data_IF_099118070209
#
_entry.id   IF_099118070209
#
_cell.length_a   1.000
_cell.length_b   1.000
_cell.length_c   1.000
_cell.angle_alpha   90.00
_cell.angle_beta   90.00
_cell.angle_gamma   90.00
#
_symmetry.space_group_name_H-M   'P 1'
#
loop_
_entity.id
_entity.type
_entity.pdbx_description
1 polymer ?
#
# COMPACT_ATOMS: atom_id res chain seq x y z
N UNK A 1 -19.77 -0.27 21.97
CA UNK A 1 -18.56 0.69 21.15
C UNK A 1 -18.59 1.32 19.78
N UNK A 2 -18.41 2.47 19.77
CA UNK A 2 -18.48 3.47 18.42
C UNK A 2 -16.93 3.24 18.25
N UNK A 3 -16.26 3.34 16.87
CA UNK A 3 -15.59 4.15 16.19
C UNK A 3 -15.40 5.44 15.98
N UNK A 4 -15.16 6.13 16.35
CA UNK A 4 -15.14 7.78 16.54
C UNK A 4 -14.57 8.13 15.33
N UNK A 5 -12.97 7.84 15.34
CA UNK A 5 -12.23 8.44 14.33
C UNK A 5 -11.40 7.31 14.24
N UNK A 6 -10.21 7.22 12.87
CA UNK A 6 -9.24 6.66 12.33
C UNK A 6 -7.98 7.19 11.71
N UNK A 7 -6.84 6.82 12.55
CA UNK A 7 -5.11 7.45 11.88
C UNK A 7 -5.42 8.46 12.36
N UNK A 8 -5.86 8.72 14.02
CA UNK A 8 -5.28 10.02 14.18
C UNK A 8 -4.47 9.93 14.98
N UNK A 9 -3.52 11.46 14.82
CA UNK A 9 -1.80 11.23 15.49
C UNK A 9 -2.11 11.01 16.78
N UNK A 10 -0.59 10.50 17.60
CA UNK A 10 -0.58 10.34 18.25
C UNK A 10 -0.81 11.75 19.67
N UNK A 11 -0.33 12.35 19.13
CA UNK A 11 -0.54 13.52 20.08
C UNK A 11 -1.92 14.01 20.03
N UNK A 12 -3.12 14.34 19.15
CA UNK A 12 -4.70 14.15 19.37
C UNK A 12 -5.10 13.22 19.83
N UNK A 13 -4.73 11.81 19.71
CA UNK A 13 -5.26 10.99 20.53
C UNK A 13 -5.21 11.06 22.03
N UNK A 14 -3.95 11.69 22.50
CA UNK A 14 -3.22 12.20 23.92
C UNK A 14 -5.10 13.49 24.49
N UNK A 15 -4.01 14.02 23.44
CA UNK A 15 -5.08 15.47 23.82
C UNK A 15 -6.58 14.90 24.31
N UNK A 16 -6.89 14.11 23.31
CA UNK A 16 -8.51 14.08 23.23
C UNK A 16 -9.26 13.02 25.10
N UNK A 17 -7.74 12.01 24.86
CA UNK A 17 -8.32 10.88 25.85
C UNK A 17 -7.95 11.37 27.26
N UNK A 18 -7.26 12.60 27.26
CA UNK A 18 -7.07 13.41 28.52
C UNK A 18 -7.92 14.11 28.89
N UNK A 19 -8.76 14.88 27.56
CA UNK A 19 -10.16 15.64 28.09
C UNK A 19 -11.39 14.55 28.28
N UNK A 20 -11.63 13.37 27.67
CA UNK A 20 -12.52 12.88 27.49
C UNK A 20 -12.65 11.20 27.92
N UNK A 21 -11.87 10.84 29.48
CA UNK A 21 -11.80 9.94 30.19
C UNK A 21 -12.44 8.56 29.52
N UNK A 22 -13.67 8.72 28.83
CA UNK A 22 -14.61 7.85 28.23
C UNK A 22 -14.13 7.12 26.78
N UNK A 23 -13.20 8.00 26.55
CA UNK A 23 -12.92 7.95 24.98
C UNK A 23 -11.13 6.58 25.17
N UNK A 24 -11.34 5.76 24.41
CA UNK A 24 -9.97 4.94 24.64
C UNK A 24 -9.07 5.37 22.77
N UNK A 25 -8.58 5.24 23.27
CA UNK A 25 -7.57 5.17 21.96
C UNK A 25 -6.65 3.78 21.80
N UNK A 26 -6.80 3.14 20.71
CA UNK A 26 -5.63 1.68 20.80
C UNK A 26 -4.83 2.36 19.56
N UNK A 27 -3.66 2.19 19.73
CA UNK A 27 -2.04 2.07 18.81
C UNK A 27 -2.78 1.23 17.48
N UNK A 28 -2.46 2.05 16.62
CA UNK A 28 -2.94 1.26 14.81
C UNK A 28 -1.45 1.11 14.14
N UNK A 29 -0.93 0.38 13.32
CA UNK A 29 0.31 0.35 12.80
C UNK A 29 -0.55 0.84 11.38
N UNK A 30 0.04 1.66 10.42
CA UNK A 30 -0.26 2.59 9.48
C UNK A 30 0.70 2.49 8.26
N UNK A 31 -0.05 1.78 6.89
CA UNK A 31 0.84 1.86 5.90
C UNK A 31 1.14 3.38 5.31
N UNK A 32 2.30 3.80 5.02
CA UNK A 32 2.53 4.61 4.63
C UNK A 32 3.31 4.46 2.78
N UNK A 33 2.67 5.09 1.96
CA UNK A 33 3.21 5.53 0.51
C UNK A 33 3.48 7.04 0.15
N UNK A 34 4.96 6.71 0.84
CA UNK A 34 5.80 8.50 0.37
C UNK A 34 5.75 8.64 -0.99
N UNK A 35 5.47 7.81 -2.20
CA UNK A 35 5.81 7.67 -3.54
C UNK A 35 3.90 8.28 -4.43
N UNK A 36 3.40 8.04 -3.36
CA UNK A 36 1.54 8.41 -3.70
C UNK A 36 1.49 7.64 -4.86
N UNK A 37 1.11 8.31 -6.34
CA UNK A 37 1.10 7.26 -7.24
C UNK A 37 2.20 6.76 -8.16
N UNK A 38 3.13 7.06 -7.75
CA UNK A 38 4.57 5.99 -7.97
C UNK A 38 4.19 5.14 -8.09
N UNK A 39 4.33 4.23 -9.26
CA UNK A 39 4.38 2.93 -9.43
C UNK A 39 3.03 2.39 -8.27
N UNK A 40 2.03 2.90 -8.47
CA UNK A 40 1.11 2.34 -7.56
C UNK A 40 0.43 1.35 -7.88
N UNK A 41 0.21 1.28 -9.25
CA UNK A 41 -0.21 0.00 -9.80
C UNK A 41 0.55 -1.29 -9.93
N UNK A 42 1.78 -1.12 -8.99
CA UNK A 42 2.69 -2.04 -9.16
C UNK A 42 2.73 -2.37 -7.62
N UNK A 43 3.13 -1.28 -6.82
CA UNK A 43 2.98 -1.29 -5.95
C UNK A 43 1.87 -2.47 -4.93
N UNK A 44 0.60 -1.66 -5.36
CA UNK A 44 -0.68 -1.90 -4.61
C UNK A 44 -0.89 -1.05 -3.41
N UNK A 45 -2.04 -1.33 -2.58
CA UNK A 45 -2.64 -0.98 -1.64
C UNK A 45 -3.15 -1.74 -0.40
N UNK A 46 -3.14 -1.51 0.73
CA UNK A 46 -3.79 -2.27 2.22
C UNK A 46 -4.71 -1.78 2.60
N UNK A 47 -5.57 -2.51 2.97
CA UNK A 47 -6.80 -1.82 3.94
C UNK A 47 -6.46 -1.50 5.43
N UNK A 48 -7.33 -0.85 6.23
CA UNK A 48 -7.53 -0.31 7.08
C UNK A 48 -6.40 -1.16 8.61
N UNK A 49 -6.98 -2.84 8.34
CA UNK A 49 -6.61 -3.73 9.15
C UNK A 49 -4.61 -4.42 8.50
N UNK A 50 -4.54 -3.59 7.86
CA UNK A 50 -3.13 -3.80 7.02
C UNK A 50 -3.25 -5.02 6.25
N UNK A 51 -4.33 -5.57 5.86
CA UNK A 51 -4.45 -6.46 4.75
C UNK A 51 -4.18 -6.09 3.25
N UNK A 52 -3.34 -6.79 2.46
CA UNK A 52 -3.20 -6.17 0.79
C UNK A 52 -4.27 -6.50 0.40
N UNK A 53 -4.79 -5.31 -0.33
CA UNK A 53 -5.54 -5.45 -1.47
C UNK A 53 -5.66 -5.42 -2.36
N UNK A 54 -4.79 -4.94 -3.23
CA UNK A 54 -4.43 -4.64 -4.65
C UNK A 54 -2.59 -4.80 -4.83
N UNK A 55 -2.51 -5.15 -6.02
CA UNK A 55 -0.89 -4.65 -6.29
C UNK A 55 -0.17 -5.97 -5.65
N UNK A 56 1.19 -5.70 -4.92
CA UNK A 56 2.51 -6.11 -4.41
C UNK A 56 1.58 -6.43 -3.27
N UNK A 57 0.99 -5.82 -2.51
CA UNK A 57 0.54 -5.64 -1.18
C UNK A 57 -0.08 -6.75 -0.79
N UNK A 58 -1.01 -6.90 -1.84
CA UNK A 58 -1.95 -7.92 -2.01
C UNK A 58 -1.60 -9.57 -2.62
N UNK A 59 -0.57 -9.34 -3.21
CA UNK A 59 0.00 -10.78 -3.38
C UNK A 59 1.40 -11.12 -2.90
N UNK A 60 1.90 -10.70 -1.69
CA UNK A 60 2.44 -11.33 -1.24
C UNK A 60 2.51 -10.24 0.39
N UNK A 61 1.41 -10.67 0.48
CA UNK A 61 0.67 -9.78 2.16
C UNK A 61 0.82 -11.02 3.31
N UNK A 62 0.92 -12.31 2.53
CA UNK A 62 1.73 -13.70 3.73
C UNK A 62 3.23 -13.76 4.06
N UNK A 63 3.51 -12.57 3.27
CA UNK A 63 5.52 -12.51 3.48
C UNK A 63 5.77 -11.07 4.11
N UNK A 64 4.92 -10.26 3.46
CA UNK A 64 4.47 -8.58 3.98
C UNK A 64 4.31 -8.33 5.70
N UNK A 65 3.15 -9.46 5.93
CA UNK A 65 2.69 -9.20 7.04
C UNK A 65 3.00 -10.05 7.99
N UNK A 66 3.27 -9.26 9.27
CA UNK A 66 4.09 -9.70 10.26
C UNK A 66 3.06 -10.42 10.97
N UNK A 67 3.60 -11.32 12.31
CA UNK A 67 2.90 -11.88 13.52
C UNK A 67 2.72 -11.22 14.77
N UNK A 68 1.63 -10.83 15.20
CA UNK A 68 1.21 -9.92 16.31
C UNK A 68 1.32 -10.87 17.03
N UNK A 69 2.26 -9.90 18.60
CA UNK A 69 2.08 -10.50 19.60
C UNK A 69 1.47 -10.29 20.73
N UNK A 70 1.65 -10.89 21.76
CA UNK A 70 0.51 -10.86 23.02
C UNK A 70 1.14 -11.33 24.27
N UNK A 71 0.01 -10.42 24.76
CA UNK A 71 0.72 -10.39 26.50
C UNK A 71 -0.38 -10.33 27.39
N UNK A 72 -0.82 -11.08 28.10
CA UNK A 72 -1.82 -11.02 29.35
C UNK A 72 -1.37 -10.17 30.42
N UNK A 73 -1.95 -9.87 31.01
CA UNK A 73 -2.13 -8.95 32.73
C UNK A 73 -3.64 -8.70 33.06
N UNK A 74 -3.23 -8.22 34.27
CA UNK A 74 -4.46 -7.97 35.36
C UNK A 74 -4.86 -6.33 35.23
N UNK A 75 -5.86 -6.36 34.96
CA UNK A 75 -6.17 -4.88 35.51
C UNK A 75 -6.96 -4.84 36.93
N UNK A 76 -6.89 -3.35 37.53
CA UNK A 76 -7.47 -3.44 38.16
C UNK A 76 -9.14 -2.79 38.48
N UNK A 77 -9.75 -2.73 39.35
CA UNK A 77 -11.39 -1.93 38.88
C UNK A 77 -11.51 -0.65 38.71
N UNK A 78 -10.41 0.03 38.49
CA UNK A 78 -10.27 1.55 37.87
C UNK A 78 -9.81 1.25 36.25
N UNK A 79 -8.96 0.10 35.37
CA UNK A 79 -8.83 -0.19 34.37
C UNK A 79 -7.26 -0.15 34.44
N UNK A 80 -7.09 0.31 35.21
CA UNK A 80 -5.02 0.65 35.46
C UNK A 80 -4.69 -0.93 35.39
N UNK A 81 -3.47 -1.39 34.39
CA UNK A 81 -2.55 -2.39 34.31
C UNK A 81 -1.88 -2.57 36.00
N UNK A 82 -1.93 -3.77 36.55
CA UNK A 82 -1.71 -3.95 37.96
C UNK A 82 0.11 -4.06 37.36
N UNK A 83 1.10 -3.49 38.14
CA UNK A 83 2.04 -4.10 37.70
C UNK A 83 2.72 -5.00 38.36
N UNK A 84 3.87 -6.09 37.40
CA UNK A 84 4.08 -6.94 37.73
C UNK A 84 3.20 -8.13 37.70
N UNK A 85 1.86 -8.27 37.06
CA UNK A 85 0.75 -8.99 36.21
C UNK A 85 0.90 -9.23 34.85
N UNK A 86 2.19 -8.42 34.43
CA UNK A 86 2.14 -9.41 32.80
C UNK A 86 2.97 -11.17 32.67
N UNK A 87 2.44 -11.82 32.18
CA UNK A 87 2.60 -12.99 31.98
C UNK A 87 2.41 -13.29 30.22
N UNK A 88 2.23 -14.77 30.05
CA UNK A 88 2.63 -15.29 28.37
C UNK A 88 2.98 -14.07 27.84
N UNK A 89 3.85 -13.24 27.59
CA UNK A 89 4.77 -12.72 26.60
C UNK A 89 4.92 -13.41 25.29
N UNK A 90 4.24 -12.83 24.47
CA UNK A 90 4.70 -13.68 22.80
C UNK A 90 5.26 -12.30 22.14
N UNK A 91 6.32 -12.38 21.63
CA UNK A 91 7.01 -11.00 20.73
C UNK A 91 6.25 -10.71 19.35
N UNK A 92 5.68 -9.78 19.01
CA UNK A 92 5.52 -9.42 17.96
C UNK A 92 7.03 -9.80 16.48
N UNK A 93 6.24 -10.45 15.62
CA UNK A 93 7.32 -10.72 14.24
C UNK A 93 6.99 -9.89 13.35
N UNK A 94 8.42 -9.05 13.06
CA UNK A 94 7.74 -8.27 11.79
C UNK A 94 7.63 -9.20 10.50
N UNK A 95 7.10 -8.68 9.44
CA UNK A 95 6.92 -9.16 8.20
C UNK A 95 8.32 -8.79 7.64
N UNK A 96 8.65 -9.82 6.56
CA UNK A 96 9.57 -9.32 5.55
C UNK A 96 9.59 -8.27 4.96
N UNK A 97 11.22 -7.52 4.08
CA UNK A 97 11.54 -6.68 3.75
C UNK A 97 10.96 -6.85 2.19
N UNK A 98 10.65 -6.41 1.11
CA UNK A 98 10.71 -6.77 -0.18
C UNK A 98 10.79 -5.58 -0.65
N UNK A 99 12.35 -6.00 -1.82
CA UNK A 99 13.04 -4.84 -2.61
C UNK A 99 12.73 -4.73 -4.02
N UNK A 100 12.17 -3.91 -4.65
CA UNK A 100 11.57 -4.47 -6.04
C UNK A 100 12.84 -3.71 -6.87
N UNK A 101 13.25 -4.10 -7.86
CA UNK A 101 14.00 -3.32 -9.17
C UNK A 101 13.37 -2.40 -9.85
N UNK A 102 12.59 -2.02 -9.23
CA UNK A 102 11.70 -0.55 -9.83
C UNK A 102 12.79 0.68 -9.07
N UNK A 103 13.50 1.66 -10.48
CA UNK A 103 14.00 2.42 -10.35
C UNK A 103 13.42 4.11 -10.28
N UNK A 104 12.57 4.71 -9.11
CA UNK A 104 11.92 5.48 -9.06
C UNK A 104 12.07 6.71 -9.87
N UNK A 105 13.31 7.07 -10.52
CA UNK A 105 13.43 8.35 -11.64
C UNK A 105 13.03 7.73 -12.85
N UNK A 106 13.12 6.25 -13.28
CA UNK A 106 12.88 5.82 -14.56
C UNK A 106 11.48 6.10 -14.58
N UNK A 107 10.86 5.08 -13.39
CA UNK A 107 9.07 4.91 -13.06
C UNK A 107 8.78 6.14 -13.18
N UNK A 108 9.10 7.11 -12.64
CA UNK A 108 8.37 8.99 -12.76
C UNK A 108 8.50 9.45 -14.20
N UNK A 109 9.87 8.94 -14.97
CA UNK A 109 9.80 9.30 -16.50
C UNK A 109 8.69 8.72 -17.19
N UNK A 110 8.83 7.46 -17.46
CA UNK A 110 8.06 6.41 -18.18
C UNK A 110 6.22 6.96 -17.50
N UNK A 111 6.24 7.31 -16.25
CA UNK A 111 4.53 6.99 -16.07
C UNK A 111 4.34 8.89 -16.70
N UNK A 112 5.32 9.47 -16.79
CA UNK A 112 4.53 10.91 -17.05
C UNK A 112 4.89 10.38 -18.80
N UNK A 113 5.03 10.14 -19.41
CA UNK A 113 5.31 10.39 -21.05
C UNK A 113 4.21 9.15 -21.47
N UNK A 114 3.87 8.04 -20.53
CA UNK A 114 2.65 7.34 -20.80
C UNK A 114 1.24 8.50 -21.01
N UNK A 115 1.52 8.99 -20.05
CA UNK A 115 -0.13 9.71 -20.00
C UNK A 115 0.42 10.86 -21.01
N UNK A 116 1.28 11.34 -21.64
CA UNK A 116 1.48 12.43 -22.42
C UNK A 116 1.21 11.76 -23.69
N UNK A 117 2.24 10.48 -24.30
CA UNK A 117 1.58 9.63 -25.47
C UNK A 117 0.09 9.61 -26.10
N UNK A 118 -0.50 8.91 -24.47
CA UNK A 118 -2.15 8.54 -24.74
C UNK A 118 -2.81 9.73 -25.24
N UNK A 119 -2.51 11.47 -24.84
CA UNK A 119 -3.07 12.07 -24.62
C UNK A 119 -2.75 12.80 -25.81
N UNK A 120 -1.82 12.48 -26.22
CA UNK A 120 -1.09 13.19 -28.05
C UNK A 120 -1.93 12.49 -29.17
N UNK A 121 -2.06 11.11 -28.54
CA UNK A 121 -2.36 10.02 -29.40
C UNK A 121 -4.10 9.77 -29.84
N UNK A 122 -4.78 10.32 -28.83
CA UNK A 122 -6.10 9.53 -28.37
C UNK A 122 -6.21 8.41 -28.37
N UNK A 123 -5.14 7.67 -27.81
CA UNK A 123 -5.37 6.08 -27.91
C UNK A 123 -6.32 5.93 -26.82
N UNK A 124 -6.98 4.81 -26.63
CA UNK A 124 -7.87 4.31 -25.92
C UNK A 124 -7.17 3.93 -24.29
N UNK A 125 -5.81 3.48 -24.61
CA UNK A 125 -4.91 3.19 -23.48
C UNK A 125 -3.88 3.18 -24.02
N UNK A 126 -2.64 3.50 -22.68
CA UNK A 126 -1.55 3.22 -23.33
C UNK A 126 -0.84 2.45 -21.84
N UNK A 127 0.35 1.60 -21.88
CA UNK A 127 1.37 1.03 -21.17
C UNK A 127 2.69 1.12 -21.28
N UNK A 128 4.01 0.91 -20.89
CA UNK A 128 4.86 0.76 -20.92
C UNK A 128 5.69 -0.02 -19.83
N UNK A 129 6.83 -0.50 -20.05
CA UNK A 129 7.44 -1.97 -19.21
C UNK A 129 8.70 -1.49 -19.77
N UNK A 130 9.83 -1.08 -19.34
CA UNK A 130 11.33 -0.76 -19.02
C UNK A 130 12.12 -1.80 -18.69
N UNK A 131 12.95 -2.54 -19.18
CA UNK A 131 13.86 -3.45 -18.75
C UNK A 131 15.01 -3.58 -18.66
N UNK A 132 16.02 -3.93 -18.35
CA UNK A 132 17.32 -4.27 -18.36
C UNK A 132 17.55 -5.24 -19.37
N UNK A 133 17.87 -5.00 -20.41
CA UNK A 133 18.03 -6.41 -21.62
C UNK A 133 18.91 -7.43 -21.49
N UNK A 134 19.67 -7.02 -20.14
CA UNK A 134 21.24 -8.42 -19.66
C UNK A 134 20.38 -8.75 -18.54
N UNK A 135 20.03 -8.45 -17.81
CA UNK A 135 19.21 -8.99 -16.55
C UNK A 135 17.77 -9.25 -16.51
N UNK A 136 16.77 -8.82 -17.65
CA UNK A 136 15.56 -8.69 -17.48
C UNK A 136 14.73 -8.44 -16.22
N UNK A 137 15.58 -7.59 -15.52
CA UNK A 137 14.92 -6.77 -14.48
C UNK A 137 13.83 -5.95 -14.98
N UNK A 138 12.99 -5.98 -14.42
CA UNK A 138 12.18 -4.46 -14.65
C UNK A 138 12.11 -3.21 -14.04
N UNK A 139 12.60 -2.32 -15.05
CA UNK A 139 12.68 -0.87 -14.07
C UNK A 139 12.04 0.23 -14.06
N UNK A 140 10.98 -0.08 -15.09
CA UNK A 140 9.59 0.36 -14.93
C UNK A 140 8.65 -0.12 -15.42
N UNK A 141 6.96 0.12 -14.64
CA UNK A 141 6.31 -0.61 -15.53
C UNK A 141 5.43 0.42 -15.20
N UNK A 142 4.41 1.21 -16.07
CA UNK A 142 3.44 2.66 -16.10
C UNK A 142 2.72 2.17 -16.98
N UNK A 143 1.37 2.52 -16.61
CA UNK A 143 -0.14 2.52 -17.12
C UNK A 143 -0.32 4.18 -17.22
N UNK A 144 -1.33 4.54 -18.26
CA UNK A 144 -2.22 5.61 -18.59
C UNK A 144 -3.06 5.81 -17.49
N UNK A 145 -3.51 5.41 -16.67
CA UNK A 145 -4.55 5.28 -14.92
C UNK A 145 -3.57 5.46 -13.85
N UNK A 146 -3.36 5.56 -13.25
CA UNK A 146 -2.98 5.41 -11.21
C UNK A 146 -3.67 6.24 -10.32
N UNK A 147 -4.12 5.77 -9.47
CA UNK A 147 -4.20 5.89 -8.40
C UNK A 147 -3.63 6.17 -7.05
N UNK A 148 -3.76 7.13 -6.16
CA UNK A 148 -2.76 7.53 -5.15
C UNK A 148 -2.77 6.96 -3.59
N UNK A 149 -2.13 5.89 -3.68
CA UNK A 149 -2.39 4.89 -2.28
C UNK A 149 -1.80 5.54 -1.54
N UNK A 150 -1.77 7.12 -0.89
CA UNK A 150 -2.02 7.80 0.05
C UNK A 150 -2.90 8.67 0.72
N UNK A 151 -3.90 8.01 -0.42
CA UNK A 151 -5.40 8.34 -0.52
C UNK A 151 -6.54 6.98 -0.62
N UNK A 152 -7.93 7.00 0.44
CA UNK A 152 -9.02 6.22 0.54
C UNK A 152 -8.99 5.67 -0.84
N UNK A 153 -8.78 4.00 -0.94
CA UNK A 153 -9.69 3.59 -2.40
C UNK A 153 -11.18 3.93 -2.64
N UNK A 154 -11.65 4.37 -1.99
CA UNK A 154 -12.79 4.97 -1.76
C UNK A 154 -13.28 6.27 -2.65
N UNK A 155 -12.00 7.27 -2.66
CA UNK A 155 -11.81 8.17 -3.18
C UNK A 155 -11.10 8.37 -4.71
N UNK A 156 -11.06 7.10 -5.26
CA UNK A 156 -10.29 6.58 -6.39
C UNK A 156 -10.80 6.25 -7.24
N UNK A 157 -10.68 6.12 -8.88
CA UNK A 157 -11.02 5.85 -9.84
C UNK A 157 -11.53 4.37 -9.86
N UNK A 158 -12.11 3.62 -10.38
CA UNK A 158 -11.95 1.60 -10.08
C UNK A 158 -11.27 1.56 -11.27
N UNK A 159 -11.10 2.63 -12.32
CA UNK A 159 -10.44 1.88 -13.52
C UNK A 159 -8.73 2.16 -13.32
N UNK A 160 -8.18 2.81 -12.49
CA UNK A 160 -7.05 3.05 -12.07
C UNK A 160 -6.35 2.29 -11.73
N UNK A 161 -7.17 1.76 -10.47
CA UNK A 161 -6.91 0.48 -9.56
C UNK A 161 -5.69 -0.74 -9.72
N UNK A 162 -6.07 -1.30 -11.70
CA UNK A 162 -5.72 -2.25 -11.74
C UNK A 162 -4.19 -2.00 -12.59
N UNK A 163 -3.53 -3.04 -12.82
CA UNK A 163 -1.95 -2.74 -13.75
C UNK A 163 -2.64 -3.36 -14.89
N UNK A 164 -3.17 -2.80 -16.40
CA UNK A 164 -3.45 -2.71 -17.17
C UNK A 164 -2.07 -3.39 -18.23
N UNK A 165 -1.03 -2.79 -17.83
CA UNK A 165 0.49 -3.70 -18.42
C UNK A 165 0.21 -5.05 -18.15
N UNK A 166 -0.07 -5.89 -17.35
CA UNK A 166 -0.01 -7.15 -17.04
C UNK A 166 -1.21 -7.97 -17.21
N UNK A 167 -2.20 -7.41 -17.19
CA UNK A 167 -3.88 -7.91 -17.07
C UNK A 167 -4.58 -7.80 -18.16
N UNK A 168 -4.32 -6.57 -19.13
CA UNK A 168 -5.05 -6.22 -20.54
C UNK A 168 -4.57 -6.77 -21.90
N UNK A 169 -5.27 -7.96 -22.21
CA UNK A 169 -4.50 -8.57 -23.52
C UNK A 169 -4.83 -7.53 -24.16
N UNK A 170 -4.74 -7.79 -25.74
CA UNK A 170 -4.15 -6.75 -26.84
C UNK A 170 -3.73 -7.53 -27.85
N UNK A 171 -4.51 -7.11 -29.08
CA UNK A 171 -3.97 -7.56 -30.90
C UNK A 171 -2.42 -6.83 -30.73
N UNK A 172 -1.47 -7.36 -30.75
CA UNK A 172 -0.41 -6.59 -31.30
C UNK A 172 -0.15 -6.65 -32.73
N UNK A 173 -1.12 -7.04 -33.49
CA UNK A 173 -0.91 -6.91 -34.78
C UNK A 173 0.59 -7.07 -36.13
N UNK A 174 1.10 -6.41 -36.65
CA UNK A 174 2.10 -6.10 -37.58
C UNK A 174 3.45 -5.91 -36.53
N UNK A 175 3.37 -5.79 -35.30
CA UNK A 175 4.60 -5.24 -34.32
C UNK A 175 4.99 -6.73 -33.71
N UNK A 176 4.19 -7.60 -34.04
CA UNK A 176 4.31 -9.06 -33.49
C UNK A 176 5.63 -9.94 -34.15
N UNK A 177 5.58 -9.18 -35.50
CA UNK A 177 6.69 -9.42 -36.36
C UNK A 177 8.22 -8.90 -36.10
N UNK A 178 8.47 -8.53 -34.93
CA UNK A 178 9.89 -7.85 -34.43
C UNK A 178 10.19 -9.04 -33.40
N UNK A 179 8.97 -9.63 -32.93
CA UNK A 179 9.40 -10.75 -31.54
C UNK A 179 9.98 -12.04 -32.13
#
# INVERSE_FOLDING_TARGET
YVSLARAVSPEVAAQITAEYPEVGADPQAIRLYPGGSLAANVVGDVNYDGNGLIGLEASMDSVLAGTDGSKTYDRGSDGAVIPGSTRNVHPAINGATVKLTLDSDIQWFVQSEVNKAKQASGAKSASAVVLDAKTGEVLAMANDGTFNASKPLSEQTKSDLGNPAVTSPFEPGSVNKIV
#
